data_IF_013320492564
#
_entry.id   IF_013320492564
#
_cell.length_a   1.000
_cell.length_b   1.000
_cell.length_c   1.000
_cell.angle_alpha   90.00
_cell.angle_beta   90.00
_cell.angle_gamma   90.00
#
_symmetry.space_group_name_H-M   'P 1'
#
loop_
_entity.id
_entity.type
_entity.pdbx_description
1 polymer ?
#
# COMPACT_ATOMS: atom_id res chain seq x y z
N UNK A 1 27.33 -17.73 3.86
CA UNK A 1 26.38 -18.14 2.36
C UNK A 1 26.08 -16.65 2.07
N UNK A 2 26.14 -16.22 0.54
CA UNK A 2 26.53 -14.99 -0.07
C UNK A 2 24.95 -15.13 -1.33
N UNK A 3 24.03 -14.19 -0.63
CA UNK A 3 23.06 -14.22 -1.36
C UNK A 3 22.70 -12.78 -1.77
N UNK A 4 23.62 -12.90 -3.66
CA UNK A 4 23.46 -11.99 -3.81
C UNK A 4 21.87 -11.98 -5.33
N UNK A 5 21.13 -11.12 -4.85
CA UNK A 5 19.58 -10.94 -5.48
C UNK A 5 20.28 -9.89 -6.84
N UNK A 6 20.40 -9.80 -8.12
CA UNK A 6 20.59 -9.31 -9.26
C UNK A 6 19.33 -8.73 -9.35
N UNK A 7 18.73 -7.87 -8.93
CA UNK A 7 17.28 -7.17 -9.06
C UNK A 7 17.25 -6.42 -10.04
N UNK A 8 17.34 -6.78 -11.15
CA UNK A 8 16.91 -6.44 -12.69
C UNK A 8 15.87 -5.58 -12.83
N UNK A 9 15.63 -3.92 -12.37
CA UNK A 9 14.28 -2.87 -12.63
C UNK A 9 14.63 -2.79 -14.19
N UNK A 10 13.38 -3.21 -15.11
CA UNK A 10 13.73 -2.73 -16.55
C UNK A 10 13.65 -1.30 -16.14
N UNK A 11 15.54 -0.93 -17.00
CA UNK A 11 15.76 0.23 -17.39
C UNK A 11 15.30 0.68 -18.25
N UNK A 12 14.39 1.15 -18.26
CA UNK A 12 13.15 1.31 -18.58
C UNK A 12 12.77 2.53 -17.76
N UNK A 13 12.74 3.61 -17.52
CA UNK A 13 11.88 4.63 -16.99
C UNK A 13 10.32 4.68 -17.70
N UNK A 14 9.15 4.92 -17.34
CA UNK A 14 7.90 4.78 -17.60
C UNK A 14 7.99 5.24 -18.87
N UNK A 15 8.21 4.24 -19.69
CA UNK A 15 8.51 5.07 -21.09
C UNK A 15 6.90 5.50 -21.68
N UNK A 16 7.17 6.71 -21.12
CA UNK A 16 6.08 8.01 -21.67
C UNK A 16 5.04 7.83 -22.97
N UNK A 17 4.30 6.51 -22.73
CA UNK A 17 3.63 6.33 -23.61
C UNK A 17 3.16 7.53 -24.53
N UNK A 18 3.76 7.33 -25.65
CA UNK A 18 3.78 8.82 -26.86
C UNK A 18 1.86 8.55 -27.39
N UNK A 19 0.99 8.98 -26.52
CA UNK A 19 -0.17 9.28 -27.01
C UNK A 19 -0.18 10.07 -27.93
N UNK A 20 -0.54 10.04 -29.61
CA UNK A 20 -1.07 10.41 -30.20
C UNK A 20 -2.21 11.72 -30.14
N UNK A 21 -1.89 12.15 -29.61
CA UNK A 21 -3.31 14.06 -29.12
C UNK A 21 -3.25 14.64 -30.28
N UNK A 22 -4.32 15.12 -30.70
CA UNK A 22 -4.45 16.70 -31.80
C UNK A 22 -3.24 17.41 -30.57
N UNK A 23 -2.98 18.54 -31.84
CA UNK A 23 -2.17 19.60 -31.02
C UNK A 23 -3.06 20.62 -30.22
N UNK A 24 -4.66 20.67 -30.79
CA UNK A 24 -5.44 20.83 -30.23
C UNK A 24 -6.95 20.51 -30.44
N UNK A 25 -7.63 20.60 -29.46
CA UNK A 25 -9.10 20.54 -29.49
C UNK A 25 -9.49 20.85 -30.28
N UNK A 26 -10.96 20.53 -31.01
CA UNK A 26 -11.22 21.46 -31.99
C UNK A 26 -12.65 22.41 -31.31
N UNK A 27 -12.56 22.43 -30.25
CA UNK A 27 -13.29 23.29 -28.97
C UNK A 27 -11.96 24.70 -28.64
N UNK A 28 -11.57 25.19 -29.08
CA UNK A 28 -11.25 26.67 -28.18
C UNK A 28 -11.97 26.76 -26.85
N UNK A 29 -11.25 26.82 -25.79
CA UNK A 29 -11.60 27.05 -24.85
C UNK A 29 -11.47 28.33 -24.59
N UNK A 30 -12.66 29.05 -24.64
CA UNK A 30 -12.61 30.98 -24.80
C UNK A 30 -11.98 31.31 -23.30
N UNK A 31 -10.66 30.58 -22.51
CA UNK A 31 -11.03 31.13 -21.34
C UNK A 31 -11.81 30.68 -20.37
N UNK A 32 -12.48 30.31 -20.35
CA UNK A 32 -14.24 30.17 -19.57
C UNK A 32 -13.59 28.29 -18.79
N UNK A 33 -13.08 27.87 -18.95
CA UNK A 33 -12.66 26.51 -18.40
C UNK A 33 -11.61 27.19 -17.44
N UNK A 34 -11.22 28.08 -17.12
CA UNK A 34 -9.86 28.59 -15.99
C UNK A 34 -10.49 28.53 -14.84
N UNK A 35 -10.94 27.14 -13.89
CA UNK A 35 -10.85 27.66 -12.37
C UNK A 35 -10.31 28.68 -11.79
N UNK A 36 -12.09 29.53 -11.30
CA UNK A 36 -11.45 30.76 -10.95
C UNK A 36 -10.93 30.93 -9.52
N UNK A 37 -11.04 29.21 -9.02
CA UNK A 37 -11.23 29.10 -7.33
C UNK A 37 -9.99 28.38 -7.50
N UNK A 38 -8.48 29.17 -6.07
CA UNK A 38 -7.81 27.94 -5.63
C UNK A 38 -8.18 26.67 -4.41
N UNK A 39 -9.26 27.01 -4.34
CA UNK A 39 -10.33 26.66 -3.44
C UNK A 39 -11.16 25.53 -3.87
N UNK A 40 -12.78 24.81 -3.46
CA UNK A 40 -12.90 23.31 -3.70
C UNK A 40 -13.41 23.82 -5.00
N UNK A 41 -13.16 23.19 -6.34
CA UNK A 41 -13.35 22.83 -7.34
C UNK A 41 -14.99 23.47 -7.54
N UNK A 42 -16.12 23.34 -6.57
CA UNK A 42 -17.65 23.23 -6.80
C UNK A 42 -17.48 24.83 -6.27
N UNK A 43 -16.66 25.49 -6.05
CA UNK A 43 -17.05 27.29 -5.75
C UNK A 43 -17.26 27.94 -7.01
N UNK A 44 -16.47 27.59 -8.28
CA UNK A 44 -16.57 28.31 -9.38
C UNK A 44 -18.29 28.32 -10.05
N UNK A 45 -19.08 27.68 -9.29
CA UNK A 45 -20.66 27.37 -9.59
C UNK A 45 -21.12 29.03 -9.22
N UNK A 46 -21.04 29.30 -8.03
CA UNK A 46 -21.30 30.28 -7.48
C UNK A 46 -22.42 30.72 -6.68
N UNK A 47 -23.04 28.79 -6.55
CA UNK A 47 -24.48 28.47 -5.77
C UNK A 47 -23.68 28.16 -4.35
N UNK A 48 -23.94 28.58 -3.03
CA UNK A 48 -24.19 28.34 -1.82
C UNK A 48 -24.74 26.97 -1.64
N UNK A 49 -25.72 27.06 -1.82
CA UNK A 49 -26.71 25.65 -2.13
C UNK A 49 -26.15 24.35 -2.19
N UNK A 50 -25.89 24.36 -3.52
CA UNK A 50 -24.84 23.45 -4.41
C UNK A 50 -23.54 23.23 -3.41
N UNK A 51 -22.92 24.18 -3.04
CA UNK A 51 -21.85 23.65 -2.21
C UNK A 51 -21.78 23.12 -0.56
N UNK A 52 -22.97 23.70 -0.06
CA UNK A 52 -23.60 23.12 1.30
C UNK A 52 -23.95 21.49 0.78
N UNK A 53 -24.37 21.26 -0.23
CA UNK A 53 -24.88 19.82 -0.36
C UNK A 53 -23.47 18.95 -0.82
N UNK A 54 -22.74 19.72 -1.65
CA UNK A 54 -21.45 19.12 -1.89
C UNK A 54 -20.73 18.51 -0.85
N UNK A 55 -20.42 19.31 0.01
CA UNK A 55 -19.94 19.56 1.36
C UNK A 55 -20.48 18.19 2.36
N UNK A 56 -21.78 18.44 2.59
CA UNK A 56 -22.37 17.16 3.39
C UNK A 56 -22.28 15.82 2.29
N UNK A 57 -22.05 15.58 1.02
CA UNK A 57 -22.47 14.39 0.06
C UNK A 57 -20.58 13.68 0.18
N UNK A 58 -19.88 14.77 0.89
CA UNK A 58 -18.13 14.50 0.42
C UNK A 58 -17.89 14.14 2.28
N UNK A 59 -18.92 14.60 3.04
CA UNK A 59 -18.42 13.91 4.56
C UNK A 59 -19.09 12.63 4.71
N UNK A 60 -19.86 12.29 3.59
CA UNK A 60 -20.77 11.04 3.96
C UNK A 60 -20.58 10.24 3.04
N UNK A 61 -20.13 10.25 1.71
CA UNK A 61 -20.53 9.16 0.80
C UNK A 61 -19.18 8.42 0.88
N UNK A 62 -20.19 7.04 0.78
CA UNK A 62 -19.31 5.28 1.43
C UNK A 62 -18.71 4.56 0.06
N UNK A 63 -18.77 5.60 -1.07
CA UNK A 63 -18.13 5.05 -2.08
C UNK A 63 -16.15 5.71 -1.98
N UNK A 64 -16.67 6.93 -1.52
CA UNK A 64 -15.35 7.58 -1.58
C UNK A 64 -14.63 7.19 -0.32
N UNK A 65 -15.21 6.69 0.80
CA UNK A 65 -14.27 5.91 2.20
C UNK A 65 -14.32 4.60 1.41
N UNK A 66 -14.75 3.96 0.65
CA UNK A 66 -14.35 2.67 0.02
C UNK A 66 -13.19 2.83 -0.81
N UNK A 67 -12.97 4.08 -1.81
CA UNK A 67 -12.07 3.94 -2.46
C UNK A 67 -11.06 4.28 -1.50
N UNK A 68 -10.95 5.18 -0.12
CA UNK A 68 -9.81 5.41 0.21
C UNK A 68 -9.13 4.31 1.15
N UNK A 69 -10.20 3.29 1.48
CA UNK A 69 -9.73 1.88 1.96
C UNK A 69 -9.39 1.14 1.24
N UNK A 70 -9.33 0.80 0.09
CA UNK A 70 -9.00 0.37 -1.13
C UNK A 70 -7.48 0.85 -1.83
N UNK A 71 -7.47 2.03 -1.42
CA UNK A 71 -5.72 2.74 -1.64
C UNK A 71 -4.88 2.71 -0.04
N UNK A 72 -5.30 2.37 0.51
CA UNK A 72 -4.81 2.16 1.90
C UNK A 72 -4.82 0.19 1.76
N UNK A 73 -5.16 -0.34 1.66
CA UNK A 73 -4.93 -1.63 1.18
C UNK A 73 -3.72 -1.71 -0.20
N UNK A 74 -4.10 -1.31 -0.84
CA UNK A 74 -2.67 -1.43 -1.87
C UNK A 74 -1.38 -0.74 -1.51
N UNK A 75 -1.20 0.34 -0.86
CA UNK A 75 -0.26 0.80 0.19
C UNK A 75 0.54 -0.28 0.94
N UNK A 76 -0.51 -0.85 2.36
CA UNK A 76 -0.02 -1.99 2.69
C UNK A 76 0.86 -3.05 2.15
N UNK A 77 -0.04 -3.45 0.76
CA UNK A 77 0.43 -4.73 -0.08
C UNK A 77 1.44 -4.43 -0.54
N UNK A 78 1.58 -3.27 -1.32
CA UNK A 78 3.38 -2.66 -1.49
C UNK A 78 4.37 -2.69 -0.38
N UNK A 79 3.98 -2.15 0.71
CA UNK A 79 4.73 -2.26 2.00
C UNK A 79 5.58 -3.87 2.60
N UNK A 80 4.10 -4.49 2.41
CA UNK A 80 4.49 -6.41 2.11
C UNK A 80 5.69 -7.18 1.50
N UNK A 81 5.33 -6.55 0.10
CA UNK A 81 5.85 -6.86 -1.05
C UNK A 81 7.87 -6.38 -0.93
N UNK A 82 7.36 -5.41 -0.46
CA UNK A 82 9.05 -4.84 0.38
C UNK A 82 9.58 -5.21 1.28
N UNK A 83 8.56 -5.84 2.48
CA UNK A 83 9.27 -6.79 3.51
C UNK A 83 10.09 -8.03 3.10
N UNK A 84 9.14 -8.72 1.88
CA UNK A 84 9.26 -9.87 1.65
C UNK A 84 10.63 -10.00 1.05
N UNK A 85 11.48 -8.84 0.40
CA UNK A 85 12.65 -8.49 0.43
C UNK A 85 13.98 -8.80 1.35
N UNK A 86 13.35 -9.04 2.45
CA UNK A 86 14.37 -8.74 3.63
C UNK A 86 14.36 -10.47 4.37
N UNK A 87 15.40 -11.17 5.01
CA UNK A 87 15.11 -12.36 5.14
C UNK A 87 14.21 -12.52 6.19
N UNK A 88 12.88 -13.19 6.67
CA UNK A 88 12.70 -13.63 7.85
C UNK A 88 13.49 -14.09 9.12
N UNK A 89 13.63 -13.37 10.02
CA UNK A 89 14.39 -13.56 10.98
C UNK A 89 13.34 -14.23 12.42
N UNK A 90 13.65 -15.45 12.35
CA UNK A 90 12.78 -15.91 13.54
C UNK A 90 13.94 -16.65 14.75
N UNK A 91 13.72 -16.57 15.86
CA UNK A 91 14.21 -16.71 16.75
C UNK A 91 13.11 -18.20 17.98
N UNK A 92 13.29 -19.35 18.02
CA UNK A 92 12.75 -20.26 18.69
C UNK A 92 13.39 -21.06 19.90
N UNK A 93 12.86 -21.12 21.28
CA UNK A 93 13.46 -21.33 22.44
C UNK A 93 12.57 -22.43 22.66
N UNK A 94 13.11 -23.51 22.61
CA UNK A 94 12.05 -24.91 23.27
C UNK A 94 13.07 -25.82 24.57
N UNK A 95 12.42 -26.25 25.19
CA UNK A 95 12.49 -27.00 26.39
C UNK A 95 11.62 -28.32 26.27
N UNK A 96 12.36 -29.30 26.28
CA UNK A 96 11.45 -30.79 26.34
C UNK A 96 12.15 -31.61 27.48
N UNK A 97 11.58 -31.67 28.27
CA UNK A 97 11.51 -32.84 29.57
C UNK A 97 10.63 -34.15 29.41
N UNK A 98 11.49 -35.15 29.02
CA UNK A 98 10.80 -36.95 28.84
C UNK A 98 11.40 -37.11 30.75
N UNK A 99 10.28 -38.02 31.03
CA UNK A 99 10.78 -38.81 32.11
C UNK A 99 9.91 -40.24 31.70
N UNK A 100 10.78 -41.08 31.67
CA UNK A 100 10.49 -42.63 31.52
C UNK A 100 10.10 -43.54 32.88
N UNK A 101 9.15 -43.75 33.64
CA UNK A 101 8.77 -44.63 34.42
C UNK A 101 9.03 -45.94 34.41
N UNK A 102 10.47 -46.34 34.30
CA UNK A 102 10.96 -47.80 33.98
C UNK A 102 12.42 -47.53 34.63
N UNK A 103 12.42 -48.22 35.46
CA UNK A 103 13.99 -49.14 36.05
C UNK A 103 15.45 -47.76 35.68
N UNK A 104 15.50 -47.20 36.87
CA UNK A 104 16.85 -46.23 37.18
C UNK A 104 17.49 -45.46 35.65
N UNK A 105 17.07 -44.85 35.12
CA UNK A 105 17.56 -43.97 34.02
C UNK A 105 16.81 -42.49 34.58
N UNK A 106 18.19 -41.48 34.79
CA UNK A 106 17.77 -40.32 35.44
C UNK A 106 17.34 -39.19 34.16
N UNK A 107 16.11 -38.25 34.59
CA UNK A 107 15.83 -37.19 34.26
C UNK A 107 16.69 -36.46 32.91
N UNK A 108 16.42 -36.38 31.77
CA UNK A 108 17.02 -35.92 30.59
C UNK A 108 16.62 -34.71 30.34
N UNK A 109 16.95 -33.19 30.58
CA UNK A 109 16.52 -32.23 29.88
C UNK A 109 16.93 -31.96 28.60
N UNK A 110 16.34 -31.08 27.74
CA UNK A 110 17.22 -30.96 26.26
C UNK A 110 16.31 -29.96 26.58
N UNK A 111 17.45 -28.47 25.87
CA UNK A 111 16.89 -27.14 25.54
C UNK A 111 17.75 -26.91 24.27
N UNK A 112 16.56 -26.62 23.54
CA UNK A 112 17.01 -26.72 22.10
C UNK A 112 16.46 -24.52 21.27
N UNK A 113 17.78 -24.06 21.14
CA UNK A 113 18.21 -22.60 20.82
C UNK A 113 18.29 -22.51 19.63
N UNK A 114 17.20 -22.65 18.16
CA UNK A 114 17.42 -22.06 16.79
C UNK A 114 17.10 -20.34 16.51
N UNK A 115 18.29 -20.35 15.46
CA UNK A 115 18.28 -18.89 14.84
C UNK A 115 18.28 -19.11 13.50
N UNK A 116 17.32 -18.78 12.68
CA UNK A 116 17.50 -19.08 10.80
C UNK A 116 17.28 -17.57 10.08
#
# INVERSE_FOLDING_TARGET
MLIGGCGGSPAGGEAQRQLLLPSQWRIADEDVGALRSDGAWWDNFNDPLLSAVIGAVLASNQDLALAGLQWREALLDAELVSGNLTPDMAANLSGRNIRTLQSATRPQEVYQTAFS
#
